data_IF_507883669538
#
_entry.id   IF_507883669538
#
_cell.length_a   1.000
_cell.length_b   1.000
_cell.length_c   1.000
_cell.angle_alpha   90.00
_cell.angle_beta   90.00
_cell.angle_gamma   90.00
#
_symmetry.space_group_name_H-M   'P 1'
#
loop_
_entity.id
_entity.type
_entity.pdbx_description
1 polymer ?
#
# COMPACT_ATOMS: atom_id res chain seq x y z
N UNK A 1 12.07 -8.35 -3.00
CA UNK A 1 12.33 -7.62 -2.67
C UNK A 1 13.67 -8.14 -1.65
N UNK A 2 14.84 -7.32 -1.02
CA UNK A 2 15.49 -7.73 -0.04
C UNK A 2 14.25 -8.56 1.32
N UNK A 3 15.13 -9.51 2.08
CA UNK A 3 14.32 -10.01 3.50
C UNK A 3 14.83 -8.81 4.06
N UNK A 4 13.56 -8.30 4.34
CA UNK A 4 13.32 -6.85 5.61
C UNK A 4 13.30 -7.36 6.99
N UNK A 5 13.92 -7.91 7.82
CA UNK A 5 13.65 -8.06 9.21
C UNK A 5 12.49 -7.76 9.52
N UNK A 6 11.56 -8.55 10.33
CA UNK A 6 10.54 -8.43 11.27
C UNK A 6 11.04 -6.81 12.19
N UNK A 7 11.93 -6.97 12.52
CA UNK A 7 12.45 -5.55 13.58
C UNK A 7 12.25 -4.26 12.89
N UNK A 8 12.97 -4.56 11.16
CA UNK A 8 13.02 -3.76 9.88
C UNK A 8 11.82 -3.07 9.36
N UNK A 9 11.09 -4.31 9.36
CA UNK A 9 9.45 -3.83 9.19
C UNK A 9 8.39 -3.05 9.81
N UNK A 10 8.55 -3.77 10.77
CA UNK A 10 8.18 -2.53 12.33
C UNK A 10 8.48 -0.85 12.25
N UNK A 11 9.67 -0.77 12.47
CA UNK A 11 10.56 0.23 12.02
C UNK A 11 10.02 1.12 10.46
N UNK A 12 9.74 0.63 9.69
CA UNK A 12 9.38 0.82 8.07
C UNK A 12 7.58 1.47 8.34
N UNK A 13 7.16 0.98 9.14
CA UNK A 13 5.50 0.77 8.95
C UNK A 13 5.57 2.60 9.85
N UNK A 14 6.46 2.61 10.79
CA UNK A 14 6.11 3.71 12.19
C UNK A 14 6.52 4.98 11.20
N UNK A 15 7.81 4.75 10.49
CA UNK A 15 8.12 5.83 9.81
C UNK A 15 6.94 5.97 8.64
N UNK A 16 7.03 4.93 7.87
CA UNK A 16 5.89 5.93 6.77
C UNK A 16 4.64 6.34 7.21
N UNK A 17 3.88 5.59 8.33
CA UNK A 17 2.61 6.09 8.98
C UNK A 17 3.07 7.84 8.80
N UNK A 18 4.47 8.10 9.40
CA UNK A 18 4.10 9.66 10.22
C UNK A 18 4.09 10.71 9.24
N UNK A 19 5.10 9.95 8.19
CA UNK A 19 5.45 10.95 6.56
C UNK A 19 3.88 10.96 6.08
N UNK A 20 3.14 10.15 6.47
CA UNK A 20 1.50 10.80 5.90
C UNK A 20 1.27 12.08 6.48
N UNK A 21 1.42 12.37 8.15
CA UNK A 21 0.88 13.54 8.59
C UNK A 21 1.66 14.47 8.68
N UNK A 22 3.35 14.36 8.57
CA UNK A 22 4.25 15.39 9.48
C UNK A 22 5.67 15.16 8.61
N UNK A 23 6.27 15.90 8.18
CA UNK A 23 7.61 15.84 7.52
C UNK A 23 8.50 15.68 8.97
N UNK A 24 9.28 14.39 8.89
CA UNK A 24 9.96 13.51 9.47
C UNK A 24 11.72 13.58 9.04
N UNK A 25 12.20 13.21 10.29
CA UNK A 25 14.26 13.27 10.09
C UNK A 25 13.79 11.95 9.94
N UNK A 26 13.85 11.22 8.56
CA UNK A 26 14.02 10.16 8.53
C UNK A 26 15.18 9.08 9.59
N UNK A 27 16.41 9.55 9.38
CA UNK A 27 17.72 9.32 10.03
C UNK A 27 17.85 9.43 11.72
N UNK A 28 17.02 10.11 11.80
CA UNK A 28 16.96 10.82 13.35
C UNK A 28 15.96 9.65 14.06
N UNK A 29 14.73 9.34 13.12
CA UNK A 29 13.56 8.55 13.87
C UNK A 29 14.01 7.25 13.72
N UNK A 30 14.43 6.69 12.88
CA UNK A 30 15.31 5.05 12.35
C UNK A 30 16.46 5.18 13.45
N UNK A 31 17.07 5.79 13.99
CA UNK A 31 17.96 5.27 14.80
C UNK A 31 17.71 5.85 16.21
N UNK A 32 16.19 6.49 16.66
CA UNK A 32 15.38 6.04 17.61
C UNK A 32 14.79 5.02 18.15
N UNK A 33 13.98 4.43 17.09
CA UNK A 33 13.44 3.18 16.69
C UNK A 33 13.72 1.99 16.74
N UNK A 34 15.77 2.17 16.67
CA UNK A 34 16.51 0.91 16.62
C UNK A 34 17.11 0.35 18.26
N UNK A 35 17.01 1.80 18.85
CA UNK A 35 16.70 1.55 20.05
C UNK A 35 15.65 0.75 21.07
N UNK A 36 14.49 0.79 20.55
CA UNK A 36 13.28 0.29 21.47
C UNK A 36 13.88 -1.55 20.69
N UNK A 37 13.13 -2.14 21.97
CA UNK A 37 12.93 -3.39 22.34
C UNK A 37 11.54 -4.06 21.78
N UNK A 38 10.61 -3.44 22.16
CA UNK A 38 9.52 -3.61 21.98
C UNK A 38 8.40 -2.61 20.98
N UNK A 39 7.31 -2.95 20.87
CA UNK A 39 6.62 -2.22 19.23
C UNK A 39 5.83 -1.49 20.44
N UNK A 40 5.44 -1.62 21.69
CA UNK A 40 5.02 -0.17 22.64
C UNK A 40 5.85 1.14 22.92
N UNK A 41 7.15 0.41 22.59
CA UNK A 41 7.90 1.50 22.66
C UNK A 41 8.39 2.54 21.53
N UNK A 42 8.45 1.63 20.32
CA UNK A 42 8.48 2.30 18.98
C UNK A 42 6.77 2.75 18.55
N UNK A 43 5.46 2.86 19.53
CA UNK A 43 4.38 3.69 19.41
C UNK A 43 4.27 4.87 20.28
N UNK A 44 4.74 4.45 21.36
CA UNK A 44 5.01 5.78 22.51
C UNK A 44 6.29 6.92 21.45
N UNK A 45 6.65 6.41 21.01
CA UNK A 45 7.70 7.20 19.98
C UNK A 45 6.56 8.11 18.39
N UNK A 46 6.09 7.09 17.98
CA UNK A 46 4.60 7.30 16.80
C UNK A 46 3.62 8.65 17.71
N UNK A 47 3.08 8.12 18.61
CA UNK A 47 2.46 9.09 19.50
C UNK A 47 3.03 10.54 19.47
N UNK A 48 4.37 10.54 20.47
CA UNK A 48 4.87 11.70 20.84
C UNK A 48 5.80 12.43 19.09
N UNK A 49 5.90 11.98 18.33
CA UNK A 49 5.66 12.83 16.92
C UNK A 49 4.71 12.95 16.04
N UNK A 50 3.67 12.47 16.55
CA UNK A 50 2.30 12.83 15.88
C UNK A 50 1.51 14.03 15.89
N UNK A 51 1.50 14.69 14.36
CA UNK A 51 0.42 16.02 14.65
C UNK A 51 -0.40 16.31 15.38
N UNK A 52 -0.66 16.96 16.40
CA UNK A 52 -2.24 16.56 16.84
C UNK A 52 -3.09 17.69 15.83
N UNK A 53 -2.39 18.83 15.48
CA UNK A 53 -2.91 19.97 14.96
C UNK A 53 -3.63 19.14 13.33
N UNK A 54 -3.16 18.15 12.89
CA UNK A 54 -3.55 17.64 11.40
C UNK A 54 -4.43 16.99 11.76
N UNK A 55 -4.43 15.63 12.77
CA UNK A 55 -5.45 15.05 12.94
C UNK A 55 -5.36 14.34 14.76
N UNK A 56 -6.96 14.44 14.90
CA UNK A 56 -7.20 13.86 16.32
C UNK A 56 -7.35 12.46 16.91
N UNK A 57 -6.41 12.09 15.84
CA UNK A 57 -6.70 10.27 16.41
C UNK A 57 -6.00 10.02 18.03
N UNK A 58 -6.69 9.33 18.91
CA UNK A 58 -6.55 8.93 20.00
C UNK A 58 -5.46 8.14 19.90
N UNK A 59 -4.45 7.59 20.98
CA UNK A 59 -3.28 6.82 21.16
C UNK A 59 -4.23 5.25 20.93
N UNK A 60 -5.44 5.05 21.36
CA UNK A 60 -5.98 3.68 20.72
C UNK A 60 -6.41 3.77 19.10
N UNK A 61 -6.77 4.85 18.60
CA UNK A 61 -6.55 4.70 17.07
C UNK A 61 -5.37 4.67 16.07
N UNK A 62 -4.40 5.11 16.82
CA UNK A 62 -3.01 5.03 16.41
C UNK A 62 -2.46 3.63 16.82
N UNK A 63 -3.01 3.44 17.71
CA UNK A 63 -2.33 1.40 17.92
C UNK A 63 -3.39 1.04 17.23
N UNK A 64 -4.34 1.10 16.92
CA UNK A 64 -5.20 0.37 15.88
C UNK A 64 -4.65 0.79 14.46
N UNK A 65 -4.32 1.60 13.82
CA UNK A 65 -3.86 1.94 12.65
C UNK A 65 -3.09 1.07 12.08
N UNK A 66 -1.50 1.40 13.49
CA UNK A 66 -0.25 0.50 13.35
C UNK A 66 -0.57 -0.77 12.94
N UNK A 67 -1.37 -1.40 14.02
CA UNK A 67 -1.53 -3.09 14.08
C UNK A 67 -2.41 -3.30 12.85
N UNK A 68 -3.63 -2.58 12.39
CA UNK A 68 -4.29 -3.15 10.64
C UNK A 68 -2.87 -3.05 10.10
N UNK A 69 -2.51 -1.64 9.73
CA UNK A 69 -1.04 -1.70 8.66
C UNK A 69 -0.25 -2.80 8.77
N UNK A 70 0.43 -3.56 9.96
CA UNK A 70 1.42 -4.53 10.32
C UNK A 70 0.48 -5.83 9.70
N UNK A 71 -0.81 -5.84 10.20
CA UNK A 71 -1.50 -7.13 9.50
C UNK A 71 -1.45 -7.28 8.04
N UNK A 72 -2.29 -6.21 7.52
CA UNK A 72 -1.93 -6.47 6.16
C UNK A 72 -0.78 -6.45 5.32
N UNK A 73 0.63 -5.51 5.63
CA UNK A 73 1.55 -6.17 5.30
C UNK A 73 2.07 -7.53 5.28
N UNK A 74 2.06 -7.57 6.44
CA UNK A 74 2.67 -8.92 6.91
C UNK A 74 1.88 -10.07 6.14
N UNK A 75 0.24 -9.97 5.51
CA UNK A 75 -0.31 -10.98 5.21
C UNK A 75 -0.15 -10.98 3.60
N UNK A 76 -0.06 -9.57 3.26
CA UNK A 76 0.25 -9.73 1.64
C UNK A 76 1.82 -10.35 1.14
N UNK A 77 3.17 -10.34 2.50
CA UNK A 77 4.30 -10.90 2.17
C UNK A 77 4.16 -12.30 2.16
N UNK A 78 3.39 -13.13 3.03
CA UNK A 78 3.32 -14.65 3.35
C UNK A 78 2.10 -14.51 2.20
N UNK A 79 1.21 -13.99 1.35
CA UNK A 79 0.73 -14.48 0.49
C UNK A 79 1.41 -15.29 -0.92
N UNK A 80 1.11 -16.58 -1.14
CA UNK A 80 1.89 -16.93 -2.34
C UNK A 80 0.88 -17.38 -3.05
N UNK A 81 0.73 -17.39 -4.18
CA UNK A 81 -0.04 -17.28 -5.29
C UNK A 81 -0.11 -18.91 -5.87
N UNK A 82 1.42 -19.21 -5.74
CA UNK A 82 1.95 -20.47 -6.49
C UNK A 82 1.39 -21.62 -6.07
N UNK A 83 0.57 -21.88 -5.14
CA UNK A 83 -0.03 -23.10 -4.47
C UNK A 83 -1.40 -22.80 -4.81
N UNK A 84 -2.03 -21.98 -5.51
CA UNK A 84 -3.23 -21.07 -5.67
C UNK A 84 -3.76 -21.62 -6.88
N UNK A 85 -5.00 -21.89 -7.00
CA UNK A 85 -5.51 -22.42 -8.46
C UNK A 85 -6.25 -21.25 -9.04
N UNK A 86 -5.34 -20.98 -10.56
CA UNK A 86 -5.77 -19.62 -11.23
C UNK A 86 -7.24 -19.85 -11.66
N UNK A 87 -7.67 -18.07 -11.47
CA UNK A 87 -8.82 -17.76 -11.78
C UNK A 87 -9.35 -18.15 -13.13
N UNK A 88 -10.59 -18.45 -13.89
CA UNK A 88 -10.78 -18.50 -14.92
C UNK A 88 -11.86 -17.63 -15.02
N UNK A 89 -11.83 -16.44 -14.63
CA UNK A 89 -12.64 -14.96 -14.67
C UNK A 89 -11.81 -14.36 -15.91
N UNK A 90 -12.04 -13.16 -16.31
CA UNK A 90 -11.80 -12.06 -16.55
C UNK A 90 -11.12 -11.23 -15.91
N UNK A 91 -9.54 -10.41 -15.96
CA UNK A 91 -9.43 -9.03 -14.73
C UNK A 91 -9.34 -8.01 -15.95
N UNK A 92 -10.06 -6.94 -15.56
CA UNK A 92 -9.62 -5.86 -15.91
C UNK A 92 -8.76 -4.82 -14.73
N UNK A 93 -7.36 -4.62 -15.25
CA UNK A 93 -6.38 -3.74 -13.90
C UNK A 93 -6.89 -1.92 -14.86
N UNK A 94 -7.00 -1.90 -13.43
CA UNK A 94 -7.10 0.47 -13.97
C UNK A 94 -5.71 -0.13 -13.49
N UNK A 95 -4.64 0.63 -14.19
CA UNK A 95 -3.55 1.18 -14.48
C UNK A 95 -3.11 2.74 -14.19
N UNK A 96 -2.78 3.20 -12.63
CA UNK A 96 -2.01 5.17 -13.08
C UNK A 96 -0.87 5.03 -13.75
N UNK A 97 -0.61 6.09 -14.71
CA UNK A 97 0.48 6.44 -15.42
C UNK A 97 1.52 7.14 -14.45
N UNK A 98 1.26 7.35 -13.06
CA UNK A 98 2.18 7.09 -12.42
C UNK A 98 2.22 7.03 -11.09
N UNK A 99 2.27 5.56 -11.01
CA UNK A 99 2.46 4.06 -9.92
C UNK A 99 3.47 4.74 -9.23
N UNK A 100 2.98 4.77 -8.19
CA UNK A 100 3.99 4.67 -6.68
C UNK A 100 4.76 3.87 -6.51
N UNK A 101 4.75 2.45 -7.25
CA UNK A 101 5.66 1.49 -7.09
C UNK A 101 6.16 0.41 -8.54
N UNK A 102 6.89 0.87 -9.00
CA UNK A 102 7.42 0.26 -10.19
C UNK A 102 7.19 -1.41 -9.99
N UNK A 103 6.54 -1.67 -11.13
CA UNK A 103 6.28 -2.93 -11.46
C UNK A 103 7.22 -3.91 -12.89
N UNK A 104 7.44 -4.65 -13.06
CA UNK A 104 8.38 -5.16 -14.41
C UNK A 104 7.29 -5.40 -15.30
N UNK A 105 6.58 -6.19 -14.67
CA UNK A 105 5.17 -6.71 -15.63
C UNK A 105 4.12 -5.72 -16.01
N UNK A 106 3.92 -5.55 -16.99
CA UNK A 106 2.90 -4.54 -17.34
C UNK A 106 1.50 -4.81 -16.98
N UNK A 107 0.66 -5.85 -17.11
CA UNK A 107 -0.43 -6.22 -16.28
C UNK A 107 -0.25 -6.56 -14.48
N UNK A 108 0.79 -6.06 -13.87
CA UNK A 108 1.45 -6.42 -12.45
C UNK A 108 1.61 -7.80 -12.15
N UNK A 109 1.37 -8.87 -12.66
CA UNK A 109 1.75 -10.42 -12.97
C UNK A 109 0.49 -11.28 -12.61
N UNK A 110 -0.56 -10.42 -13.28
CA UNK A 110 -2.23 -10.44 -13.52
C UNK A 110 -2.23 -11.95 -14.30
N UNK A 111 -1.07 -12.10 -15.19
CA UNK A 111 -0.80 -13.69 -16.25
C UNK A 111 -0.92 -14.90 -15.56
N UNK A 112 -0.16 -14.41 -14.31
CA UNK A 112 -0.06 -16.12 -13.08
C UNK A 112 -1.06 -16.02 -12.44
N UNK A 113 -1.82 -15.36 -12.76
CA UNK A 113 -2.92 -15.39 -11.13
C UNK A 113 -4.31 -15.89 -12.09
N UNK A 114 -4.98 -15.22 -13.00
CA UNK A 114 -5.88 -15.81 -14.19
C UNK A 114 -5.95 -16.38 -15.30
N UNK A 115 -6.21 -17.40 -15.85
CA UNK A 115 -6.70 -18.21 -17.12
C UNK A 115 -7.19 -16.97 -17.89
N UNK A 116 -8.27 -16.51 -17.83
CA UNK A 116 -9.25 -15.25 -18.34
C UNK A 116 -8.19 -14.13 -18.73
N UNK A 117 -9.64 -13.25 -19.98
CA UNK A 117 -8.02 -12.07 -20.50
C UNK A 117 -8.12 -10.93 -19.52
N UNK A 118 -7.14 -10.88 -19.65
CA UNK A 118 -6.76 -9.60 -18.96
C UNK A 118 -6.90 -8.21 -19.80
N UNK A 119 -7.39 -7.54 -19.52
CA UNK A 119 -7.61 -5.79 -19.83
C UNK A 119 -6.47 -4.69 -19.27
N UNK A 120 -5.59 -4.46 -19.40
CA UNK A 120 -5.00 -2.84 -18.98
C UNK A 120 -5.55 -1.75 -19.32
N UNK A 121 -6.30 -0.83 -18.62
CA UNK A 121 -6.13 0.35 -19.17
C UNK A 121 -5.41 1.35 -18.11
N UNK A 122 -4.78 2.23 -18.84
CA UNK A 122 -4.36 3.23 -17.99
C UNK A 122 -5.20 4.56 -18.13
N UNK A 123 -5.11 5.13 -16.56
CA UNK A 123 -5.66 6.04 -15.89
C UNK A 123 -4.93 7.02 -15.43
N UNK A 124 -4.90 8.25 -16.08
CA UNK A 124 -3.80 9.94 -15.73
C UNK A 124 -4.13 9.80 -13.63
N UNK A 125 -3.06 9.74 -13.21
CA UNK A 125 -2.86 10.25 -12.28
C UNK A 125 -1.71 8.93 -11.39
N UNK A 126 -2.21 9.40 -10.55
CA UNK A 126 -1.22 8.06 -9.18
C UNK A 126 -1.91 7.13 -8.46
N UNK A 127 -2.28 6.27 -7.79
CA UNK A 127 -2.80 5.61 -7.09
C UNK A 127 -4.06 6.15 -6.16
N UNK A 128 -3.66 7.27 -6.32
CA UNK A 128 -4.65 8.30 -5.25
C UNK A 128 -5.79 8.35 -6.34
N UNK A 129 -5.15 9.30 -6.64
CA UNK A 129 -5.96 10.24 -7.84
C UNK A 129 -6.57 9.89 -9.36
N UNK A 130 -5.93 8.38 -9.05
CA UNK A 130 -6.83 7.95 -9.98
C UNK A 130 -8.21 7.48 -10.05
N UNK A 131 -8.61 7.36 -8.63
CA UNK A 131 -9.97 7.05 -8.10
C UNK A 131 -10.69 8.33 -8.01
N UNK A 132 -10.34 9.55 -8.53
CA UNK A 132 -11.64 10.60 -8.48
C UNK A 132 -11.13 10.93 -10.15
N UNK A 133 -10.89 9.91 -11.13
CA UNK A 133 -10.95 10.13 -12.36
C UNK A 133 -11.88 9.79 -12.81
N UNK A 134 -12.95 10.52 -13.80
CA UNK A 134 -14.39 10.42 -14.39
C UNK A 134 -13.93 9.07 -15.44
N UNK A 135 -13.02 8.86 -16.40
CA UNK A 135 -12.29 7.67 -17.10
C UNK A 135 -12.37 6.47 -16.04
N UNK A 136 -12.57 6.60 -15.10
CA UNK A 136 -12.32 4.87 -14.73
C UNK A 136 -13.93 4.73 -14.18
N UNK A 137 -14.99 5.50 -14.02
CA UNK A 137 -16.25 5.39 -14.06
C UNK A 137 -17.11 4.83 -15.44
N UNK A 138 -16.62 4.97 -16.66
CA UNK A 138 -17.00 4.79 -17.53
C UNK A 138 -16.33 3.46 -17.96
N UNK A 139 -15.16 3.14 -17.77
CA UNK A 139 -14.39 1.70 -17.91
C UNK A 139 -15.38 0.76 -17.11
N UNK A 140 -15.15 1.33 -15.85
CA UNK A 140 -16.34 0.45 -15.41
C UNK A 140 -17.96 0.27 -15.92
N UNK A 141 -18.34 0.97 -15.91
CA UNK A 141 -19.63 0.42 -16.83
C UNK A 141 -20.02 0.16 -17.89
N UNK A 142 -18.67 -0.36 -18.65
CA UNK A 142 -18.52 -0.48 -19.93
C UNK A 142 -18.97 0.43 -21.11
N UNK A 143 -18.95 1.83 -20.75
CA UNK A 143 -19.70 2.63 -21.81
C UNK A 143 -17.91 3.11 -22.53
N UNK A 144 -17.12 2.94 -22.08
CA UNK A 144 -15.82 2.92 -23.07
C UNK A 144 -16.07 1.65 -24.31
N UNK A 145 -17.18 1.77 -25.23
CA UNK A 145 -17.02 0.99 -25.88
C UNK A 145 -16.09 1.86 -27.00
N UNK A 146 -14.72 1.51 -27.24
CA UNK A 146 -14.06 1.48 -28.34
C UNK A 146 -13.99 0.56 -29.62
N UNK A 147 -15.30 0.51 -30.58
CA UNK A 147 -15.89 0.01 -31.57
C UNK A 147 -14.38 1.06 -32.79
N UNK A 148 -13.57 0.31 -33.04
CA UNK A 148 -13.15 0.65 -34.38
C UNK A 148 -11.68 0.58 -34.13
#
# INVERSE_FOLDING_TARGET
>A
MPTTSLKDLQNLIVLRLLEIYTNINEQELMAKLNKCNTVEEKLKIFHACFPTDVNTLTTENQWLMYCTVHNHITAALNYNISSLPRLKSPITLLKPTFPITSFPEEDYGLHRVTEGKIQVHFIEGNHITIMDNDKLISIINKEWIKDN
#
